data_IF_286623455962
#
_entry.id   IF_286623455962
#
_cell.length_a   1.000
_cell.length_b   1.000
_cell.length_c   1.000
_cell.angle_alpha   90.00
_cell.angle_beta   90.00
_cell.angle_gamma   90.00
#
_symmetry.space_group_name_H-M   'P 1'
#
loop_
_entity.id
_entity.type
_entity.pdbx_description
1 polymer ?
#
# COMPACT_ATOMS: atom_id res chain seq x y z
N UNK A 1 -2.31 11.24 -7.78
CA UNK A 1 -1.21 10.05 -6.77
C UNK A 1 -1.65 10.16 -5.46
N UNK A 2 -2.09 9.51 -4.30
CA UNK A 2 -2.50 9.71 -2.81
C UNK A 2 -0.79 9.75 -2.31
N UNK A 3 -0.51 10.11 -0.66
CA UNK A 3 0.31 9.74 -0.19
C UNK A 3 -0.25 8.85 1.19
N UNK A 4 -0.72 7.62 0.76
CA UNK A 4 -1.01 6.92 1.79
C UNK A 4 -0.02 6.01 2.21
N UNK A 5 0.60 7.06 3.68
CA UNK A 5 1.12 6.65 4.50
C UNK A 5 0.90 6.55 5.86
N UNK A 6 1.79 5.52 6.79
CA UNK A 6 1.26 5.15 7.95
C UNK A 6 1.28 6.33 8.80
N UNK A 7 2.12 7.42 8.31
CA UNK A 7 1.84 8.80 9.57
C UNK A 7 0.16 9.62 8.63
N UNK A 8 -0.11 9.42 7.71
CA UNK A 8 -1.38 9.33 7.22
C UNK A 8 -2.89 9.08 7.54
N UNK A 9 -2.97 8.05 8.45
CA UNK A 9 -4.16 7.04 9.02
C UNK A 9 -4.01 7.58 9.82
N UNK A 10 -4.71 7.59 11.03
CA UNK A 10 -5.46 7.76 12.38
C UNK A 10 -6.12 6.89 12.56
N UNK A 11 -5.71 5.50 13.10
CA UNK A 11 -6.73 4.76 14.02
C UNK A 11 -7.71 4.94 15.47
N UNK A 12 -8.70 5.21 14.83
CA UNK A 12 -9.97 4.97 16.21
C UNK A 12 -9.85 4.04 16.71
N UNK A 13 -11.09 4.24 17.91
CA UNK A 13 -11.53 2.82 18.45
C UNK A 13 -12.44 1.60 17.29
N UNK A 14 -13.29 2.74 16.24
CA UNK A 14 -14.07 2.88 15.74
C UNK A 14 -13.82 2.42 14.03
N UNK A 15 -12.54 3.09 13.70
CA UNK A 15 -12.47 2.95 12.54
C UNK A 15 -10.97 3.75 12.03
N UNK A 16 -10.42 3.40 10.93
CA UNK A 16 -9.50 4.30 10.21
C UNK A 16 -9.42 5.58 9.64
N UNK A 17 -9.03 6.78 10.02
CA UNK A 17 -9.29 7.56 9.17
C UNK A 17 -7.99 8.07 7.95
N UNK A 18 -8.21 8.18 6.88
CA UNK A 18 -6.85 9.04 6.29
C UNK A 18 -7.15 10.29 6.09
N UNK A 19 -5.87 10.92 6.47
CA UNK A 19 -6.07 12.36 6.29
C UNK A 19 -4.87 12.68 4.98
N UNK A 20 -4.49 14.58 4.82
CA UNK A 20 -3.68 15.07 3.96
C UNK A 20 -4.59 14.42 2.26
N UNK A 21 -5.78 14.52 2.14
CA UNK A 21 -6.37 14.17 0.94
C UNK A 21 -5.73 15.18 -0.24
N UNK A 22 -4.93 15.64 -0.38
CA UNK A 22 -4.57 16.97 -0.82
C UNK A 22 -4.73 16.69 -2.37
N UNK A 23 -4.26 15.34 -2.42
CA UNK A 23 -3.61 14.77 -3.86
C UNK A 23 -4.60 13.78 -4.43
N UNK A 24 -5.53 14.11 -4.00
CA UNK A 24 -6.68 12.99 -4.12
C UNK A 24 -7.00 12.86 -5.55
N UNK A 25 -6.73 11.86 -6.92
CA UNK A 25 -7.37 12.35 -8.17
C UNK A 25 -7.90 11.01 -8.03
N UNK A 26 -8.93 11.31 -9.13
CA UNK A 26 -9.85 10.05 -9.80
C UNK A 26 -8.73 8.74 -9.80
N UNK A 27 -9.65 7.14 -9.14
CA UNK A 27 -8.40 6.17 -8.89
C UNK A 27 -8.37 5.51 -10.42
N UNK A 28 -7.13 5.45 -10.56
CA UNK A 28 -6.70 4.62 -11.86
C UNK A 28 -6.05 3.29 -11.45
N UNK A 29 -6.02 2.16 -12.13
CA UNK A 29 -5.32 1.11 -12.08
C UNK A 29 -3.81 1.39 -11.61
N UNK A 30 -3.18 2.24 -12.36
CA UNK A 30 -1.84 2.62 -11.81
C UNK A 30 -1.46 3.37 -11.00
N UNK A 31 -2.55 4.15 -10.32
CA UNK A 31 -2.76 4.81 -9.22
C UNK A 31 -3.08 4.08 -7.84
N UNK A 32 -3.79 3.42 -8.36
CA UNK A 32 -3.80 2.47 -6.79
C UNK A 32 -3.10 1.30 -6.55
N UNK A 33 -2.01 0.89 -7.86
CA UNK A 33 -0.50 0.46 -7.58
C UNK A 33 0.52 0.96 -6.58
N UNK A 34 0.54 2.19 -7.42
CA UNK A 34 1.43 3.59 -6.64
C UNK A 34 1.08 3.76 -5.17
N UNK A 35 -0.30 4.15 -4.82
CA UNK A 35 -0.71 3.85 -3.48
C UNK A 35 -0.71 2.54 -2.87
N UNK A 36 -0.56 1.84 -3.35
CA UNK A 36 -0.20 0.30 -2.61
C UNK A 36 1.23 -0.10 -1.75
N UNK A 37 2.07 0.58 -3.33
CA UNK A 37 3.63 0.54 -2.99
C UNK A 37 3.78 1.44 -1.78
N UNK A 38 3.58 2.87 -2.04
CA UNK A 38 3.97 4.07 -0.93
C UNK A 38 3.35 3.49 -0.01
N UNK A 39 2.11 2.57 0.61
CA UNK A 39 2.00 2.22 1.99
C UNK A 39 2.68 1.21 2.04
N UNK A 40 3.09 0.37 1.62
CA UNK A 40 3.87 -0.96 1.64
C UNK A 40 5.37 -0.53 2.00
N UNK A 41 5.97 0.26 1.44
CA UNK A 41 7.05 0.83 2.16
C UNK A 41 7.09 1.74 3.15
N UNK A 42 5.93 2.17 3.49
CA UNK A 42 6.12 2.98 4.60
C UNK A 42 5.39 2.31 5.54
N UNK A 43 5.26 0.75 5.38
CA UNK A 43 4.73 -0.04 6.72
C UNK A 43 5.99 -0.17 7.16
N UNK A 44 6.98 -0.94 5.91
CA UNK A 44 8.58 -1.36 6.02
C UNK A 44 9.60 -0.52 6.57
N UNK A 45 9.21 0.74 6.57
CA UNK A 45 10.23 1.79 6.83
C UNK A 45 11.10 1.68 5.70
N UNK A 46 10.90 1.43 4.09
CA UNK A 46 12.23 1.59 3.20
C UNK A 46 11.61 1.96 2.23
N UNK A 47 12.96 3.19 2.11
CA UNK A 47 13.04 3.87 1.50
C UNK A 47 12.82 3.59 -0.03
N UNK A 48 12.73 4.72 -1.07
CA UNK A 48 12.05 4.61 -2.46
C UNK A 48 13.35 4.22 -3.33
N UNK A 49 14.49 4.07 -2.54
CA UNK A 49 15.51 4.08 -3.64
C UNK A 49 16.30 2.83 -3.10
N UNK A 50 15.21 2.17 -2.29
CA UNK A 50 15.74 0.29 -2.12
C UNK A 50 15.06 -0.38 -2.69
N UNK A 51 15.23 -1.83 -3.21
CA UNK A 51 14.41 -2.55 -3.55
C UNK A 51 13.64 -3.18 -2.46
N UNK A 52 12.30 -3.54 -2.72
CA UNK A 52 11.58 -4.17 -2.16
C UNK A 52 11.91 -5.90 -2.51
N UNK A 53 11.28 -6.58 -1.58
CA UNK A 53 11.67 -8.54 -1.92
C UNK A 53 10.84 -8.99 -3.29
N UNK A 54 11.68 -10.02 -3.50
CA UNK A 54 10.66 -10.32 -5.27
C UNK A 54 9.37 -10.66 -4.51
N UNK A 55 9.37 -11.40 -3.42
CA UNK A 55 7.46 -11.62 -3.36
C UNK A 55 6.45 -10.47 -3.10
N UNK A 56 6.94 -9.07 -2.56
CA UNK A 56 6.19 -8.29 -2.50
C UNK A 56 6.09 -7.77 -3.60
N UNK A 57 7.36 -7.39 -4.55
CA UNK A 57 6.98 -6.73 -6.22
C UNK A 57 5.79 -7.90 -6.84
N UNK A 58 5.93 -9.10 -6.73
CA UNK A 58 4.97 -10.38 -7.19
C UNK A 58 3.68 -10.11 -6.42
N UNK A 59 3.01 -9.81 -5.50
CA UNK A 59 2.34 -9.44 -4.54
C UNK A 59 1.73 -8.06 -5.12
N UNK A 60 2.46 -7.42 -5.38
CA UNK A 60 2.07 -5.55 -6.28
C UNK A 60 1.61 -5.40 -7.04
N UNK A 61 2.44 -6.81 -8.23
CA UNK A 61 1.91 -7.01 -9.23
C UNK A 61 0.33 -7.60 -9.63
N UNK A 62 0.65 -8.56 -8.78
CA UNK A 62 -0.84 -9.11 -9.09
C UNK A 62 -2.02 -8.58 -8.20
N UNK A 63 -1.97 -7.09 -7.44
CA UNK A 63 -2.69 -6.58 -6.78
C UNK A 63 -3.23 -5.55 -8.29
N UNK A 64 -1.94 -5.32 -8.85
CA UNK A 64 -2.17 -4.31 -9.88
C UNK A 64 -2.76 -5.02 -11.00
N UNK A 65 -2.74 -5.87 -11.38
CA UNK A 65 -3.60 -7.01 -12.56
C UNK A 65 -5.12 -6.94 -11.96
N UNK A 66 -5.31 -7.37 -10.58
CA UNK A 66 -6.75 -7.33 -10.35
C UNK A 66 -6.50 -7.09 -8.63
N UNK A 67 -7.30 -5.72 -8.62
CA UNK A 67 -7.48 -5.21 -7.35
C UNK A 67 -8.50 -6.32 -6.72
N UNK A 68 -9.07 -7.27 -6.20
CA UNK A 68 -9.63 -8.33 -6.32
C UNK A 68 -9.03 -9.00 -4.57
N UNK A 69 -10.29 -9.08 -3.53
CA UNK A 69 -9.66 -8.90 -2.07
C UNK A 69 -9.18 -10.27 -2.16
N UNK A 70 -9.06 -11.70 -2.98
CA UNK A 70 -7.40 -12.69 -2.46
C UNK A 70 -6.52 -11.56 -2.74
N UNK A 71 -6.13 -10.94 -3.99
CA UNK A 71 -4.90 -10.27 -4.11
C UNK A 71 -4.30 -8.72 -2.88
N UNK A 72 -5.62 -8.04 -2.62
CA UNK A 72 -5.38 -7.28 -1.28
C UNK A 72 -4.57 -8.18 -0.32
N UNK A 73 -5.80 -9.14 0.40
CA UNK A 73 -5.28 -10.08 1.23
C UNK A 73 -4.05 -10.53 1.06
N UNK A 74 -3.38 -11.29 0.19
CA UNK A 74 -2.34 -11.68 -0.02
C UNK A 74 -1.28 -11.12 -0.09
N UNK A 75 -1.13 -9.59 -0.45
CA UNK A 75 -0.25 -8.53 -0.45
C UNK A 75 -0.09 -7.71 1.31
N UNK A 76 -1.28 -7.73 2.06
CA UNK A 76 -1.54 -7.61 3.44
C UNK A 76 -0.76 -8.53 4.22
N UNK A 77 -1.18 -10.20 3.53
CA UNK A 77 0.19 -11.23 4.46
C UNK A 77 1.41 -11.20 4.46
N UNK A 78 1.75 -10.63 2.66
CA UNK A 78 3.01 -10.44 2.73
C UNK A 78 3.83 -9.60 3.14
N UNK A 79 3.21 -8.20 3.20
CA UNK A 79 3.75 -6.83 3.73
C UNK A 79 3.65 -6.83 5.35
N UNK A 80 2.83 -8.37 6.05
CA UNK A 80 2.76 -8.55 7.67
C UNK A 80 4.31 -9.35 7.70
N UNK A 81 4.55 -10.40 7.23
CA UNK A 81 5.32 -11.16 7.07
C UNK A 81 6.75 -10.55 7.05
N UNK A 82 7.03 -9.51 5.85
CA UNK A 82 8.14 -8.51 5.85
C UNK A 82 8.73 -7.75 7.40
N UNK A 83 7.64 -7.53 7.92
CA UNK A 83 7.77 -6.42 9.07
C UNK A 83 8.12 -7.29 10.73
N UNK A 84 7.94 -8.97 10.49
CA UNK A 84 8.61 -9.54 11.60
C UNK A 84 10.25 -10.41 11.19
#
# INVERSE_FOLDING_TARGET
MGDPRVANVIFTEEKALWIDLLEVMDASPDLKRCDAEILTRSILRVPLNYSLSLELVQSLNSYYQSASQENIDHLAEEVYQSVL
#
